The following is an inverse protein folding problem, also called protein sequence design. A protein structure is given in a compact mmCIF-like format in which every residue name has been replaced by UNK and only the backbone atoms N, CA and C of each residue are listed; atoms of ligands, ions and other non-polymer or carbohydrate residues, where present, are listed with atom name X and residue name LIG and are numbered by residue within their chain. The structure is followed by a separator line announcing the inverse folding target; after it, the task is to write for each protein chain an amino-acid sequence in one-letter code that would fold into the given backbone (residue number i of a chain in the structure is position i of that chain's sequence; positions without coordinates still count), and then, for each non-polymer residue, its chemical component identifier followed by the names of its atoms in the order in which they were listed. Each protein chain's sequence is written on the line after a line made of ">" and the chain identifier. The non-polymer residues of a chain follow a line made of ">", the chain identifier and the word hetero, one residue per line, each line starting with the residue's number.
data_IF_402163636990
#
_entry.id   IF_402163636990
#
_cell.length_a   1.000
_cell.length_b   1.000
_cell.length_c   1.000
_cell.angle_alpha   90.00
_cell.angle_beta   90.00
_cell.angle_gamma   90.00
#
_symmetry.space_group_name_H-M   'P 1'
#
loop_
_entity.id
_entity.type
_entity.pdbx_description
1 polymer ?
#
# COMPACT_ATOMS: atom_id res chain seq x y z
N UNK A 1 15.56 27.88 -63.80
CA UNK A 1 14.89 28.93 -62.30
C UNK A 1 15.36 28.07 -60.81
N UNK A 2 16.07 28.06 -59.91
CA UNK A 2 16.57 27.52 -58.74
C UNK A 2 15.43 27.06 -57.96
N UNK A 3 15.14 26.03 -57.69
CA UNK A 3 13.59 25.45 -57.05
C UNK A 3 14.19 24.98 -55.72
N UNK A 4 15.76 25.58 -54.84
CA UNK A 4 16.23 25.41 -53.55
C UNK A 4 15.17 25.81 -52.57
N UNK A 5 13.87 26.46 -52.89
CA UNK A 5 13.79 27.76 -51.61
C UNK A 5 12.30 27.53 -51.06
N UNK A 6 11.26 26.34 -51.24
CA UNK A 6 10.24 26.55 -51.19
C UNK A 6 10.00 25.61 -50.26
N UNK A 7 11.00 24.59 -49.64
CA UNK A 7 10.79 23.87 -48.42
C UNK A 7 11.33 24.31 -46.94
N UNK A 8 10.71 25.20 -46.94
CA UNK A 8 10.87 25.66 -45.54
C UNK A 8 9.99 27.04 -44.57
N UNK A 9 8.68 26.53 -45.02
CA UNK A 9 7.56 26.83 -44.61
C UNK A 9 6.38 26.28 -44.35
N UNK A 10 6.56 24.95 -44.11
CA UNK A 10 5.27 23.94 -43.97
C UNK A 10 5.33 23.06 -42.93
N UNK A 11 6.18 23.31 -41.72
CA UNK A 11 6.79 22.87 -40.64
C UNK A 11 6.20 23.25 -39.28
N UNK A 12 5.49 24.53 -39.39
CA UNK A 12 5.34 25.38 -37.62
C UNK A 12 3.84 25.54 -37.45
N UNK A 13 3.04 25.10 -38.01
CA UNK A 13 1.73 25.55 -38.22
C UNK A 13 0.79 24.05 -37.15
N UNK A 14 1.99 22.62 -37.02
CA UNK A 14 1.47 21.62 -36.48
C UNK A 14 1.12 21.82 -35.20
N UNK A 15 1.70 22.59 -34.23
CA UNK A 15 2.01 22.45 -32.70
C UNK A 15 0.68 23.30 -32.09
N UNK A 16 -0.44 23.71 -32.74
CA UNK A 16 -1.05 24.44 -31.92
C UNK A 16 -2.83 23.98 -31.98
N UNK A 17 -2.90 22.58 -32.23
CA UNK A 17 -4.21 21.65 -31.87
C UNK A 17 -4.29 20.74 -30.92
N UNK A 18 -3.39 20.52 -30.16
CA UNK A 18 -3.65 19.22 -29.15
C UNK A 18 -4.00 19.85 -27.59
N UNK A 19 -4.39 21.12 -27.30
CA UNK A 19 -5.08 22.19 -26.11
C UNK A 19 -6.11 21.76 -26.09
N UNK A 20 -7.44 21.06 -26.50
CA UNK A 20 -8.73 20.67 -26.73
C UNK A 20 -9.31 19.65 -26.43
N UNK A 21 -9.34 19.23 -24.65
CA UNK A 21 -9.97 17.96 -24.27
C UNK A 21 -9.50 17.96 -22.83
N UNK A 22 -10.27 18.63 -22.39
CA UNK A 22 -10.58 18.71 -20.81
C UNK A 22 -12.11 19.31 -20.71
N UNK A 23 -12.94 18.54 -20.92
CA UNK A 23 -14.53 18.02 -20.75
C UNK A 23 -15.04 17.07 -19.63
N UNK A 24 -14.62 18.28 -18.11
CA UNK A 24 -15.15 17.60 -17.22
C UNK A 24 -16.85 17.27 -17.14
N UNK A 25 -17.10 16.45 -17.81
CA UNK A 25 -18.58 16.02 -17.69
C UNK A 25 -18.63 14.76 -16.88
N UNK A 26 -19.04 15.46 -15.55
CA UNK A 26 -18.79 14.97 -14.32
C UNK A 26 -20.60 14.26 -14.21
N UNK A 27 -20.76 13.41 -15.21
CA UNK A 27 -21.61 12.25 -14.75
C UNK A 27 -21.61 11.40 -13.92
N UNK A 28 -22.64 11.63 -13.04
CA UNK A 28 -22.89 10.95 -11.27
C UNK A 28 -23.66 9.82 -12.03
N UNK A 29 -23.12 8.66 -12.58
CA UNK A 29 -23.89 7.28 -12.89
C UNK A 29 -23.71 6.73 -11.18
N UNK A 30 -23.30 6.46 -10.63
CA UNK A 30 -23.35 5.37 -9.69
C UNK A 30 -23.50 4.31 -10.11
N UNK A 31 -21.75 3.69 -10.81
CA UNK A 31 -21.72 2.60 -11.02
C UNK A 31 -20.66 2.28 -9.51
N UNK A 32 -21.60 1.22 -8.96
CA UNK A 32 -20.82 0.39 -7.20
C UNK A 32 -19.18 0.58 -7.98
N UNK A 33 -18.15 1.43 -7.21
CA UNK A 33 -17.20 1.12 -7.42
C UNK A 33 -17.09 -0.28 -6.43
N UNK A 34 -16.93 -1.04 -6.98
CA UNK A 34 -15.91 -2.38 -6.32
C UNK A 34 -14.65 -1.76 -6.09
N UNK A 35 -14.63 -1.28 -4.68
CA UNK A 35 -13.10 -0.85 -4.45
C UNK A 35 -13.04 -2.64 -4.37
N UNK A 36 -12.10 -2.78 -5.52
CA UNK A 36 -11.17 -4.27 -5.32
C UNK A 36 -10.09 -3.95 -3.98
N UNK A 37 -10.51 -4.69 -2.94
CA UNK A 37 -9.00 -4.37 -1.98
C UNK A 37 -8.56 -5.13 -2.71
N UNK A 38 -7.56 -4.57 -2.69
CA UNK A 38 -6.47 -5.07 -3.07
C UNK A 38 -5.54 -6.44 -1.67
N UNK A 39 -5.51 -7.23 -1.67
CA UNK A 39 -5.44 -8.29 -0.71
C UNK A 39 -4.16 -7.40 0.03
N UNK A 40 -4.09 -7.20 1.20
CA UNK A 40 -3.21 -6.31 1.58
C UNK A 40 -1.45 -6.52 1.33
N UNK A 41 -0.57 -5.73 2.19
CA UNK A 41 0.58 -6.27 1.87
C UNK A 41 0.80 -7.50 2.99
N UNK A 42 1.44 -8.57 3.06
CA UNK A 42 1.68 -9.20 3.45
C UNK A 42 3.25 -9.61 4.04
N UNK A 43 3.32 -9.89 5.71
CA UNK A 43 5.00 -9.80 6.11
C UNK A 43 4.93 -10.88 7.12
N UNK A 44 5.93 -11.72 6.93
CA UNK A 44 6.18 -12.80 8.12
C UNK A 44 7.15 -11.84 9.20
N UNK A 45 6.58 -11.84 10.56
CA UNK A 45 7.35 -11.33 11.54
C UNK A 45 6.88 -11.66 12.82
N UNK A 46 8.03 -11.80 13.80
CA UNK A 46 7.53 -12.15 15.51
C UNK A 46 7.26 -11.23 16.29
N UNK A 47 6.27 -11.22 16.26
CA UNK A 47 5.65 -10.22 17.53
C UNK A 47 6.54 -9.99 18.43
N UNK A 48 6.54 -8.61 18.92
CA UNK A 48 7.88 -8.31 19.96
C UNK A 48 7.33 -7.71 21.11
N UNK A 49 5.78 -7.42 21.47
CA UNK A 49 5.04 -7.05 22.39
C UNK A 49 4.25 -5.67 21.93
N UNK A 50 3.79 -4.71 22.75
CA UNK A 50 2.94 -3.73 22.14
C UNK A 50 3.34 -2.35 23.71
N UNK A 51 3.91 -1.29 22.43
CA UNK A 51 4.00 -0.32 23.31
C UNK A 51 2.80 0.77 23.36
N UNK A 52 2.79 2.30 24.46
CA UNK A 52 1.63 2.55 24.24
C UNK A 52 0.75 3.06 23.33
N UNK A 53 1.77 3.56 22.09
CA UNK A 53 0.42 3.31 20.99
C UNK A 53 0.65 2.29 19.54
N UNK A 54 1.77 1.73 19.59
CA UNK A 54 1.90 0.47 18.38
C UNK A 54 2.04 -1.40 18.96
N UNK A 55 1.83 -1.83 18.33
CA UNK A 55 2.35 -3.25 17.93
C UNK A 55 3.25 -3.44 16.95
N UNK A 56 4.24 -4.32 17.74
CA UNK A 56 5.75 -4.11 17.61
C UNK A 56 5.82 -5.70 16.93
N UNK A 57 6.65 -5.75 16.06
CA UNK A 57 7.29 -7.00 15.29
C UNK A 57 8.54 -6.63 14.93
N UNK A 58 9.10 -8.16 14.86
CA UNK A 58 10.38 -7.81 14.20
C UNK A 58 10.75 -8.80 13.01
N UNK A 59 11.15 -8.15 12.21
CA UNK A 59 11.45 -8.82 10.78
C UNK A 59 12.60 -9.31 10.57
N UNK A 60 13.06 -10.11 10.31
CA UNK A 60 14.70 -10.62 9.91
C UNK A 60 14.46 -10.72 8.47
N UNK A 61 15.85 -10.43 7.98
CA UNK A 61 16.08 -10.51 6.27
C UNK A 61 17.36 -11.85 6.10
N UNK A 62 16.97 -12.27 5.01
CA UNK A 62 18.03 -13.41 4.18
C UNK A 62 19.49 -13.29 5.05
N UNK A 63 20.03 -12.01 5.35
CA UNK A 63 21.44 -11.56 6.04
C UNK A 63 21.26 -12.33 7.26
N UNK A 64 20.52 -12.42 8.23
CA UNK A 64 20.20 -12.46 9.45
C UNK A 64 19.84 -11.48 10.47
N UNK A 65 19.76 -9.80 9.39
CA UNK A 65 19.70 -8.18 10.42
C UNK A 65 18.19 -8.10 10.77
N UNK A 66 17.69 -7.78 11.78
CA UNK A 66 16.67 -7.67 12.31
C UNK A 66 16.05 -6.45 11.83
N UNK A 67 15.00 -6.22 12.01
CA UNK A 67 14.44 -4.78 11.18
C UNK A 67 12.98 -4.67 12.13
N UNK A 68 12.79 -3.44 12.99
CA UNK A 68 11.42 -2.93 13.86
C UNK A 68 10.37 -3.09 12.69
N UNK A 69 9.32 -3.20 13.08
CA UNK A 69 7.98 -2.84 12.57
C UNK A 69 7.09 -2.82 13.02
N UNK A 70 6.46 -1.44 12.98
CA UNK A 70 5.11 -1.10 14.17
C UNK A 70 3.95 -0.78 13.08
N UNK A 71 3.26 -1.29 13.92
CA UNK A 71 1.16 -1.09 13.53
C UNK A 71 0.60 -0.64 14.36
N UNK A 72 0.36 1.06 14.29
CA UNK A 72 -0.68 1.86 14.97
C UNK A 72 -1.88 1.13 15.22
N UNK A 73 -2.72 0.37 14.31
CA UNK A 73 -3.85 -0.50 14.87
C UNK A 73 -4.12 -1.90 13.97
N UNK A 74 -5.09 -2.35 14.59
CA UNK A 74 -5.58 -3.74 14.22
C UNK A 74 -6.97 -3.88 14.21
N UNK A 75 -7.35 -4.56 13.00
CA UNK A 75 -9.02 -4.72 12.99
C UNK A 75 -9.66 -5.64 14.46
N UNK A 76 -10.94 -5.33 14.77
CA UNK A 76 -11.39 -5.99 15.67
C UNK A 76 -11.52 -7.53 15.50
N UNK A 77 -11.80 -7.94 14.60
CA UNK A 77 -11.49 -9.71 14.41
C UNK A 77 -10.14 -9.82 15.08
N UNK A 78 -8.92 -9.09 14.64
CA UNK A 78 -7.40 -9.93 14.92
C UNK A 78 -7.03 -9.49 16.68
N UNK A 79 -7.99 -8.24 17.31
CA UNK A 79 -8.01 -8.21 18.89
C UNK A 79 -8.74 -8.94 19.44
N UNK A 80 -10.09 -9.55 18.37
CA UNK A 80 -10.64 -10.65 19.56
C UNK A 80 -10.08 -11.87 19.14
N UNK A 81 -9.09 -12.19 18.40
CA UNK A 81 -8.73 -13.48 18.05
C UNK A 81 -7.30 -13.78 18.69
N UNK A 82 -6.45 -12.48 19.21
CA UNK A 82 -5.27 -12.89 19.84
C UNK A 82 -5.57 -11.48 20.21
N UNK A 83 -5.29 -11.51 21.66
CA UNK A 83 -4.77 -10.56 22.91
C UNK A 83 -3.38 -10.00 22.38
N UNK A 84 -3.38 -9.14 21.66
CA UNK A 84 -2.10 -7.87 21.24
C UNK A 84 -1.60 -6.87 22.18
N UNK A 85 -2.78 -6.98 23.37
CA UNK A 85 -2.13 -6.56 24.20
C UNK A 85 -1.81 -7.12 25.95
N UNK A 86 -1.54 -8.15 25.54
CA UNK A 86 -0.98 -9.34 26.53
C UNK A 86 -0.01 -9.62 26.08
N UNK A 87 1.22 -9.96 27.10
CA UNK A 87 2.47 -10.10 26.36
C UNK A 87 2.40 -12.00 26.09
N UNK A 88 1.62 -12.86 26.14
CA UNK A 88 1.02 -14.12 25.80
C UNK A 88 1.49 -14.42 24.37
N UNK A 89 1.50 -13.71 23.11
CA UNK A 89 2.31 -14.01 21.90
C UNK A 89 3.52 -13.49 21.54
N UNK A 90 4.04 -12.91 22.82
CA UNK A 90 6.08 -12.50 22.29
C UNK A 90 6.85 -13.52 21.96
N UNK A 91 7.78 -13.46 21.28
CA UNK A 91 8.40 -14.63 20.62
C UNK A 91 7.69 -15.31 19.02
N UNK A 92 5.98 -15.42 18.90
CA UNK A 92 5.89 -16.12 18.10
C UNK A 92 5.88 -15.45 16.89
N UNK A 93 6.23 -15.93 15.73
CA UNK A 93 5.70 -15.80 14.19
C UNK A 93 4.35 -15.97 13.63
N UNK A 94 4.21 -14.85 13.03
CA UNK A 94 3.00 -14.67 12.42
C UNK A 94 3.14 -14.21 10.84
N UNK A 95 2.13 -14.54 10.69
CA UNK A 95 1.93 -13.97 9.18
C UNK A 95 1.24 -12.74 9.13
N UNK A 96 1.22 -11.97 8.79
CA UNK A 96 0.52 -10.13 8.90
C UNK A 96 0.45 -9.88 7.54
N UNK A 97 -1.36 -10.16 7.79
CA UNK A 97 -1.89 -9.28 6.29
C UNK A 97 -2.10 -7.81 7.03
N UNK A 98 -1.69 -6.84 6.11
CA UNK A 98 -1.83 -5.47 6.86
C UNK A 98 -1.62 -3.70 5.32
N UNK A 99 -2.98 -3.48 5.69
CA UNK A 99 -3.38 -2.20 4.91
C UNK A 99 -2.06 -0.82 5.78
N UNK A 100 -1.63 -0.16 4.35
CA UNK A 100 -1.29 1.38 4.74
C UNK A 100 -2.01 2.44 4.52
N UNK A 101 -2.48 3.08 5.35
CA UNK A 101 -3.27 4.49 4.99
C UNK A 101 -2.54 5.54 4.34
N UNK A 102 -3.37 6.59 4.12
CA UNK A 102 -2.40 7.77 2.85
C UNK A 102 -1.79 8.57 3.93
N UNK A 103 -1.99 8.51 5.89
CA UNK A 103 -1.52 9.11 6.49
C UNK A 103 0.09 7.95 6.88
N UNK A 104 0.39 7.58 6.14
CA UNK A 104 1.24 6.30 6.75
C UNK A 104 0.62 5.69 7.79
N UNK A 105 -0.38 5.40 8.49
CA UNK A 105 -0.82 4.36 9.28
C UNK A 105 -0.88 2.89 9.01
N UNK A 106 -0.32 1.83 9.56
CA UNK A 106 -0.67 0.76 9.37
C UNK A 106 -2.06 0.26 10.17
N UNK A 107 -2.30 -0.74 9.65
CA UNK A 107 -3.47 -1.40 10.34
C UNK A 107 -3.65 -2.86 9.95
N UNK A 108 -3.23 -3.73 10.99
CA UNK A 108 -3.09 -4.86 10.62
C UNK A 108 -4.73 -5.45 10.74
N UNK A 109 -4.61 -6.23 9.10
CA UNK A 109 -5.98 -7.14 8.78
C UNK A 109 -6.11 -8.10 8.92
N UNK A 110 -5.59 -8.65 9.19
CA UNK A 110 -5.24 -10.52 9.32
C UNK A 110 -3.86 -10.55 9.99
N UNK A 111 -3.91 -11.27 11.10
CA UNK A 111 -2.97 -12.37 12.17
C UNK A 111 -3.07 -14.09 11.71
N UNK A 112 -2.03 -14.94 11.10
CA UNK A 112 -2.13 -16.25 11.23
C UNK A 112 -0.69 -16.11 11.99
N UNK A 113 -1.07 -17.61 13.04
CA UNK A 113 0.21 -17.99 13.75
C UNK A 113 0.86 -19.26 12.44
N UNK A 114 2.47 -18.57 12.49
CA UNK A 114 3.23 -19.89 11.69
C UNK A 114 3.64 -20.90 13.10
N UNK A 115 3.26 -22.08 12.69
CA UNK A 115 3.30 -23.19 13.35
C UNK A 115 4.65 -24.09 12.64
N UNK A 116 5.69 -23.78 13.69
CA UNK A 116 6.52 -24.62 13.08
C UNK A 116 6.59 -25.78 13.50
N UNK A 117 6.89 -27.06 13.27
CA UNK A 117 6.89 -28.07 12.96
C UNK A 117 8.17 -28.65 13.74
#
# INVERSE_FOLDING_TARGET
>A
MNTKKIILLSGLMVLFLSLSSFKSGLDLNETFCKVETQDGLVVYAVYDGKTDTDYNFIVTDRKGKKQALSFQNAADSVLTAFDLNAETFVGTMFKITFNQGGDETKTISKLEKVQVH
#
